data_IF_526459631387
#
_entry.id   IF_526459631387
#
_cell.length_a   1.000
_cell.length_b   1.000
_cell.length_c   1.000
_cell.angle_alpha   90.00
_cell.angle_beta   90.00
_cell.angle_gamma   90.00
#
_symmetry.space_group_name_H-M   'P 1'
#
loop_
_entity.id
_entity.type
_entity.pdbx_description
1 polymer ?
#
# COMPACT_ATOMS: atom_id res chain seq x y z
N UNK A 1 -6.43 3.26 16.76
CA UNK A 1 -5.89 2.22 16.19
C UNK A 1 -4.76 3.15 15.42
N UNK A 2 -5.21 4.03 14.05
CA UNK A 2 -4.64 4.43 13.05
C UNK A 2 -4.02 6.20 13.72
N UNK A 3 -4.66 6.76 15.00
CA UNK A 3 -4.12 7.72 15.81
C UNK A 3 -2.19 7.17 16.18
N UNK A 4 -2.85 6.10 16.92
CA UNK A 4 -1.53 5.70 17.87
C UNK A 4 0.06 4.64 16.81
N UNK A 5 -0.48 4.30 15.16
CA UNK A 5 -0.07 3.96 14.32
C UNK A 5 1.14 5.28 14.12
N UNK A 6 0.48 6.45 13.14
CA UNK A 6 1.10 7.62 13.50
C UNK A 6 1.73 8.22 14.29
N UNK A 7 1.61 8.09 15.60
CA UNK A 7 2.73 8.56 16.10
C UNK A 7 3.58 7.83 16.45
N UNK A 8 3.40 6.51 16.44
CA UNK A 8 4.63 5.54 16.44
C UNK A 8 5.57 5.67 15.56
N UNK A 9 4.92 6.01 14.12
CA UNK A 9 5.90 5.96 13.03
C UNK A 9 6.53 7.28 13.13
N UNK A 10 6.17 8.37 13.75
CA UNK A 10 6.37 9.81 14.07
C UNK A 10 7.55 9.37 15.10
N UNK A 11 7.37 8.60 15.83
CA UNK A 11 8.48 8.53 16.84
C UNK A 11 9.91 7.82 16.16
N UNK A 12 9.30 7.02 15.96
CA UNK A 12 10.57 5.92 15.44
C UNK A 12 11.37 6.88 13.64
N UNK A 13 10.52 8.03 13.36
CA UNK A 13 11.37 8.11 12.04
C UNK A 13 11.26 7.49 10.73
N UNK A 14 10.20 6.67 10.73
CA UNK A 14 9.61 5.84 10.13
C UNK A 14 8.80 6.51 9.05
N UNK A 15 8.71 6.17 7.71
CA UNK A 15 7.48 6.36 6.74
C UNK A 15 6.83 5.28 6.44
N UNK A 16 5.35 5.53 6.02
CA UNK A 16 4.77 4.19 5.50
C UNK A 16 3.73 4.71 4.34
N UNK A 17 4.17 3.80 3.04
CA UNK A 17 3.20 4.17 2.05
C UNK A 17 2.04 2.37 1.62
N UNK A 18 0.54 2.76 0.92
CA UNK A 18 -0.08 1.42 1.17
C UNK A 18 -0.09 1.72 -0.49
N UNK A 19 -0.57 0.03 -0.62
CA UNK A 19 -0.84 -0.32 -2.05
C UNK A 19 -2.29 -0.89 -1.77
N UNK A 20 -3.22 -0.45 -2.52
CA UNK A 20 -4.64 -0.79 -2.45
C UNK A 20 -5.51 -1.67 -4.07
N UNK A 21 -6.48 -2.40 -3.57
CA UNK A 21 -6.96 -2.82 -4.68
C UNK A 21 -8.67 -2.67 -4.72
N UNK A 22 -9.04 -3.16 -3.58
CA UNK A 22 -10.66 -3.37 -3.15
C UNK A 22 -10.87 -2.23 -2.54
N UNK A 23 -9.98 -2.00 -1.89
CA UNK A 23 -10.57 -0.90 -0.68
C UNK A 23 -10.45 0.29 -1.54
N UNK A 24 -9.93 0.43 -2.55
CA UNK A 24 -10.43 2.09 -3.76
C UNK A 24 -9.64 3.30 -3.15
N UNK A 25 -8.80 2.89 -2.08
CA UNK A 25 -8.15 4.03 -1.55
C UNK A 25 -8.75 4.54 -0.39
N UNK A 26 -9.78 3.41 0.51
CA UNK A 26 -9.96 3.70 1.99
C UNK A 26 -8.87 3.68 3.16
N UNK A 27 -7.93 2.87 2.70
CA UNK A 27 -6.59 2.69 3.76
C UNK A 27 -6.10 3.98 4.01
N UNK A 28 -5.57 4.56 2.40
CA UNK A 28 -5.34 5.98 2.45
C UNK A 28 -5.41 6.96 2.95
N UNK A 29 -6.67 7.11 2.93
CA UNK A 29 -7.83 8.21 3.31
C UNK A 29 -7.77 8.09 4.90
N UNK A 30 -8.15 6.67 5.33
CA UNK A 30 -8.11 6.67 6.58
C UNK A 30 -6.90 7.39 7.42
N UNK A 31 -5.75 6.51 6.66
CA UNK A 31 -4.25 7.29 7.37
C UNK A 31 -4.29 8.91 7.21
N UNK A 32 -4.46 9.59 6.24
CA UNK A 32 -4.20 10.71 6.26
C UNK A 32 -5.47 11.57 6.82
N UNK A 33 -6.63 11.02 7.38
CA UNK A 33 -6.84 11.32 8.04
C UNK A 33 -6.58 12.23 9.42
N UNK A 34 -5.22 11.49 10.08
CA UNK A 34 -4.75 11.87 11.25
C UNK A 34 -3.83 12.76 11.41
N UNK A 35 -4.21 13.73 12.28
CA UNK A 35 -3.43 14.98 12.43
C UNK A 35 -1.80 14.36 12.42
N UNK A 36 -0.79 14.97 11.85
CA UNK A 36 0.53 14.73 12.28
C UNK A 36 0.63 13.77 10.82
N UNK A 37 -0.06 12.92 9.91
CA UNK A 37 0.18 12.19 9.13
C UNK A 37 1.36 12.59 7.87
N UNK A 38 1.36 13.68 7.98
CA UNK A 38 2.18 14.42 6.83
C UNK A 38 3.58 14.09 6.88
N UNK A 39 3.84 13.72 8.16
CA UNK A 39 5.21 13.85 8.81
C UNK A 39 5.46 12.06 8.20
N UNK A 40 4.71 11.23 7.88
CA UNK A 40 4.97 9.66 7.94
C UNK A 40 4.08 9.04 6.93
N UNK A 41 3.32 9.27 6.30
CA UNK A 41 2.47 8.79 5.04
C UNK A 41 3.40 9.62 3.63
N UNK A 42 4.00 8.47 3.01
CA UNK A 42 4.89 8.85 1.84
C UNK A 42 3.70 9.10 0.50
N UNK A 43 2.71 8.13 0.93
CA UNK A 43 1.43 8.10 -0.42
C UNK A 43 0.89 7.03 -0.41
N UNK A 44 0.46 6.51 -1.59
CA UNK A 44 -0.88 5.43 -2.08
C UNK A 44 -0.75 5.23 -3.45
N UNK A 45 -0.58 4.11 -3.36
CA UNK A 45 -0.84 3.40 -5.14
C UNK A 45 -2.82 2.35 -4.83
N UNK A 46 -3.34 2.87 -5.93
CA UNK A 46 -4.59 2.11 -6.40
C UNK A 46 -4.40 1.26 -6.79
N UNK A 47 -4.26 -0.09 -7.18
CA UNK A 47 -4.19 -0.85 -8.72
C UNK A 47 -5.32 -2.00 -8.82
N UNK A 48 -6.11 -1.11 -8.98
CA UNK A 48 -7.54 -1.95 -8.91
C UNK A 48 -7.70 -3.03 -10.09
N UNK A 49 -7.19 -2.51 -11.18
CA UNK A 49 -6.65 -3.61 -12.23
C UNK A 49 -5.74 -4.45 -12.04
N UNK A 50 -6.30 -5.93 -12.41
CA UNK A 50 -5.34 -6.40 -12.45
C UNK A 50 -3.81 -6.27 -13.13
N UNK A 51 -4.03 -5.92 -13.83
CA UNK A 51 -2.44 -5.55 -14.91
C UNK A 51 -1.95 -4.14 -14.64
N UNK A 52 -2.63 -3.44 -13.44
CA UNK A 52 -2.04 -2.46 -13.26
C UNK A 52 -0.74 -2.95 -11.80
N UNK A 53 -1.42 -4.29 -11.42
CA UNK A 53 -0.53 -4.90 -10.16
C UNK A 53 0.92 -5.33 -10.60
N UNK A 54 0.57 -5.31 -11.87
CA UNK A 54 2.16 -5.91 -12.52
C UNK A 54 3.19 -4.65 -12.82
N UNK A 55 2.04 -3.70 -13.68
CA UNK A 55 3.00 -2.54 -14.47
C UNK A 55 3.32 -1.36 -13.39
N UNK A 56 2.57 -1.24 -12.47
CA UNK A 56 2.98 0.27 -11.11
C UNK A 56 3.44 -0.41 -10.03
N UNK A 57 3.41 -1.96 -9.52
CA UNK A 57 3.95 -2.19 -8.17
C UNK A 57 4.58 -3.38 -9.06
N UNK A 58 5.14 -3.46 -9.90
CA UNK A 58 5.90 -4.98 -10.18
C UNK A 58 6.25 -6.10 -10.04
N UNK A 59 4.23 -6.63 -9.16
CA UNK A 59 3.70 -7.65 -9.25
C UNK A 59 4.12 -8.84 -10.26
N UNK A 60 4.81 -9.97 -10.02
CA UNK A 60 5.02 -11.00 -11.40
C UNK A 60 4.04 -11.27 -11.71
N UNK A 61 3.94 -11.12 -13.21
CA UNK A 61 2.32 -11.57 -13.90
C UNK A 61 2.30 -13.21 -14.01
N UNK A 62 3.49 -14.14 -13.97
CA UNK A 62 3.39 -15.22 -13.76
C UNK A 62 2.56 -15.48 -12.19
N UNK A 63 2.55 -14.95 -11.53
CA UNK A 63 2.14 -15.10 -9.92
C UNK A 63 0.23 -14.86 -10.59
N UNK A 64 0.08 -13.75 -10.98
CA UNK A 64 -1.40 -13.34 -11.40
C UNK A 64 -1.76 -14.24 -11.97
N UNK A 65 -0.92 -14.67 -12.96
CA UNK A 65 -1.40 -15.60 -13.78
C UNK A 65 -2.45 -17.17 -13.19
N UNK A 66 -1.27 -17.49 -12.42
CA UNK A 66 -1.22 -18.70 -11.18
C UNK A 66 -2.40 -18.65 -10.28
N UNK A 67 -2.40 -17.21 -9.38
CA UNK A 67 -3.34 -17.19 -8.33
C UNK A 67 -4.12 -16.18 -8.49
N UNK A 68 -4.06 -15.74 -9.70
CA UNK A 68 -5.47 -14.23 -9.74
C UNK A 68 -5.30 -13.49 -8.89
N UNK A 69 -5.93 -12.09 -8.66
CA UNK A 69 -5.51 -10.81 -8.35
C UNK A 69 -5.59 -10.70 -6.76
N UNK A 70 -6.48 -11.73 -6.43
CA UNK A 70 -7.13 -11.81 -4.54
C UNK A 70 -6.03 -13.04 -4.02
N UNK A 71 -5.11 -13.16 -3.56
CA UNK A 71 -4.47 -13.64 -2.98
C UNK A 71 -3.12 -13.02 -2.27
N UNK A 72 -3.02 -13.65 -1.22
CA UNK A 72 -2.03 -13.09 -0.25
C UNK A 72 -0.59 -12.88 -0.54
N UNK A 73 -0.36 -14.13 -1.55
CA UNK A 73 1.37 -13.56 -2.34
C UNK A 73 0.84 -12.20 -2.82
N UNK A 74 -0.01 -12.33 -3.84
CA UNK A 74 0.28 -10.89 -4.49
C UNK A 74 0.09 -9.44 -3.34
N UNK A 75 -0.71 -9.46 -2.68
CA UNK A 75 -1.01 -8.71 -1.05
C UNK A 75 0.86 -8.69 -0.72
N UNK A 76 1.33 -9.43 -0.83
CA UNK A 76 2.76 -9.03 0.10
C UNK A 76 3.56 -8.85 -1.38
N UNK A 77 3.39 -8.84 -2.47
CA UNK A 77 3.86 -8.37 -3.48
C UNK A 77 3.59 -6.72 -3.86
N UNK A 78 2.32 -6.75 -3.19
CA UNK A 78 2.22 -5.17 -3.81
C UNK A 78 2.84 -4.34 -2.76
N UNK A 79 2.95 -4.64 -1.77
CA UNK A 79 3.27 -4.07 -0.42
C UNK A 79 4.98 -4.02 -0.77
N UNK A 80 5.74 -4.81 -1.72
CA UNK A 80 7.03 -4.46 -1.84
C UNK A 80 7.32 -3.98 -2.41
N UNK A 81 6.17 -3.56 -3.69
CA UNK A 81 6.66 -2.90 -5.11
C UNK A 81 6.19 -1.13 -4.40
N UNK A 82 5.06 -1.15 -3.64
CA UNK A 82 4.85 0.47 -3.06
C UNK A 82 6.28 0.96 -2.21
N UNK A 83 6.38 -0.11 -1.38
CA UNK A 83 7.57 0.11 -0.64
C UNK A 83 8.49 0.94 -1.47
N UNK A 84 8.98 0.09 -2.44
CA UNK A 84 10.53 0.18 -3.31
C UNK A 84 9.91 1.51 -4.26
N UNK A 85 8.73 2.13 -4.48
CA UNK A 85 8.52 2.92 -5.48
C UNK A 85 8.12 4.43 -4.38
N UNK A 86 7.57 4.53 -3.15
CA UNK A 86 7.82 5.93 -2.59
C UNK A 86 8.67 5.54 -1.42
#
# INVERSE_FOLDING_TARGET
>A
MTVELIERLTHRGLSVAVAESLTGGLLCAALTEVPGASAVIRGGVVAYATDLKASMLDVPHELLDTVGAVDADVSLEMAAGVASKL
#
